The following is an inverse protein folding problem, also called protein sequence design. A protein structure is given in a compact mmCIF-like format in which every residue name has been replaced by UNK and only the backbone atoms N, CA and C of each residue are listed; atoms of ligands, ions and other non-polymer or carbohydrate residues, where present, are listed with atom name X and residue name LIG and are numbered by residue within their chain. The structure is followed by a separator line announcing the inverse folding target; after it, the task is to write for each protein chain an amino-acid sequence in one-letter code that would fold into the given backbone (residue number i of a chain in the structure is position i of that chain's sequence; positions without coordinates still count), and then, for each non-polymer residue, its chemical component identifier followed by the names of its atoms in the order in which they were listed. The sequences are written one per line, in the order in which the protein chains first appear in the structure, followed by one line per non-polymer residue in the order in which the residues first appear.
data_IF_598256846350
#
_entry.id   IF_598256846350
#
_cell.length_a   1.000
_cell.length_b   1.000
_cell.length_c   1.000
_cell.angle_alpha   90.00
_cell.angle_beta   90.00
_cell.angle_gamma   90.00
#
_symmetry.space_group_name_H-M   'P 1'
#
loop_
_entity.id
_entity.type
_entity.pdbx_description
1 polymer ?
#
# COMPACT_ATOMS: atom_id res chain seq x y z
N UNK A 1 -43.64 39.44 -12.07
CA UNK A 1 -41.93 40.48 -12.41
C UNK A 1 -40.97 39.65 -11.31
N UNK A 2 -41.22 38.88 -10.18
CA UNK A 2 -40.37 38.60 -8.75
C UNK A 2 -39.38 37.25 -9.24
N UNK A 3 -39.95 36.64 -10.24
CA UNK A 3 -39.33 35.04 -10.27
C UNK A 3 -37.70 35.46 -11.27
N UNK A 4 -37.87 36.62 -12.30
CA UNK A 4 -36.77 36.88 -12.65
C UNK A 4 -35.70 37.75 -11.92
N UNK A 5 -36.04 37.97 -10.98
CA UNK A 5 -34.65 38.45 -9.89
C UNK A 5 -33.95 37.93 -9.04
N UNK A 6 -34.53 36.28 -8.64
CA UNK A 6 -34.48 35.19 -7.86
C UNK A 6 -33.31 34.61 -9.01
N UNK A 7 -34.02 34.42 -10.33
CA UNK A 7 -32.82 33.60 -11.14
C UNK A 7 -31.37 34.81 -11.72
N UNK A 8 -31.97 36.44 -11.56
CA UNK A 8 -30.49 36.89 -11.76
C UNK A 8 -29.80 36.80 -10.56
N UNK A 9 -30.07 36.81 -9.68
CA UNK A 9 -29.57 36.93 -8.22
C UNK A 9 -28.28 35.82 -8.11
N UNK A 10 -29.18 34.32 -8.22
CA UNK A 10 -28.67 33.03 -8.30
C UNK A 10 -27.31 32.65 -9.27
N UNK A 11 -28.32 33.54 -10.95
CA UNK A 11 -26.86 33.43 -11.70
C UNK A 11 -25.76 34.26 -11.27
N UNK A 12 -25.76 35.54 -10.39
CA UNK A 12 -25.10 36.50 -10.24
C UNK A 12 -24.11 35.75 -9.10
N UNK A 13 -24.68 35.58 -8.01
CA UNK A 13 -23.95 34.89 -7.04
C UNK A 13 -23.00 33.48 -7.93
N UNK A 14 -23.53 32.83 -8.51
CA UNK A 14 -22.70 31.42 -9.05
C UNK A 14 -21.40 32.59 -9.85
N UNK A 15 -21.91 32.98 -10.99
CA UNK A 15 -20.53 33.92 -11.68
C UNK A 15 -19.58 34.35 -10.70
N UNK A 16 -19.93 35.00 -9.59
CA UNK A 16 -18.99 35.76 -8.94
C UNK A 16 -18.18 34.72 -8.06
N UNK A 17 -18.63 33.72 -7.56
CA UNK A 17 -17.92 32.39 -6.92
C UNK A 17 -17.44 31.77 -8.05
N UNK A 18 -17.56 31.81 -9.29
CA UNK A 18 -16.64 31.09 -10.53
C UNK A 18 -15.25 32.02 -11.03
N UNK A 19 -15.61 33.09 -10.59
CA UNK A 19 -14.64 34.08 -11.01
C UNK A 19 -13.44 34.86 -9.75
N UNK A 20 -12.95 33.78 -8.75
CA UNK A 20 -12.45 34.06 -7.72
C UNK A 20 -10.99 33.65 -8.83
N UNK A 21 -9.94 34.36 -9.46
CA UNK A 21 -8.98 33.79 -9.61
C UNK A 21 -8.46 33.18 -8.25
N UNK A 22 -8.18 31.52 -7.90
CA UNK A 22 -7.72 31.34 -7.25
C UNK A 22 -5.98 31.21 -6.71
N UNK A 23 -5.44 32.66 -6.41
CA UNK A 23 -4.35 32.93 -5.88
C UNK A 23 -4.05 33.92 -4.54
N UNK A 24 -5.57 34.46 -4.47
CA UNK A 24 -5.05 35.31 -3.06
C UNK A 24 -4.84 34.91 -1.92
N UNK A 25 -3.68 34.53 -1.63
CA UNK A 25 -3.24 33.90 -0.05
C UNK A 25 -3.45 34.82 1.04
N UNK A 26 -4.89 34.58 1.41
CA UNK A 26 -5.36 35.11 2.76
C UNK A 26 -4.50 34.79 3.80
N UNK A 27 -3.36 36.36 4.25
CA UNK A 27 -2.35 36.54 5.32
C UNK A 27 -3.70 36.49 6.46
N UNK A 28 -3.65 35.22 7.51
CA UNK A 28 -4.49 35.07 8.74
C UNK A 28 -3.37 35.15 9.67
N UNK A 29 -3.11 36.42 10.48
CA UNK A 29 -2.28 36.40 11.68
C UNK A 29 -2.93 35.57 12.71
N UNK A 30 -2.55 34.50 13.68
CA UNK A 30 -3.18 34.45 14.74
C UNK A 30 -2.46 33.84 15.92
N UNK A 31 -2.51 33.99 16.78
CA UNK A 31 -1.63 33.21 18.16
C UNK A 31 -2.05 32.23 18.58
N UNK A 32 -1.12 31.41 18.36
CA UNK A 32 -1.17 30.15 18.72
C UNK A 32 -0.47 29.89 20.27
N UNK A 33 -0.92 28.66 20.94
CA UNK A 33 0.03 28.71 21.98
C UNK A 33 1.87 28.26 21.55
N UNK A 34 2.90 28.29 22.78
CA UNK A 34 4.15 28.02 22.49
C UNK A 34 3.94 26.55 22.00
N UNK A 35 3.65 25.84 23.15
CA UNK A 35 3.64 24.01 22.29
C UNK A 35 3.53 23.85 20.54
N UNK A 36 2.46 24.21 20.51
CA UNK A 36 1.85 23.90 19.23
C UNK A 36 2.60 24.27 18.03
N UNK A 37 3.39 25.55 18.14
CA UNK A 37 4.28 26.36 17.41
C UNK A 37 5.40 24.91 17.27
N UNK A 38 6.33 24.93 18.92
CA UNK A 38 7.21 24.46 18.55
C UNK A 38 6.48 22.37 17.83
N UNK A 39 5.57 21.93 17.76
CA UNK A 39 5.02 20.45 17.74
C UNK A 39 4.69 20.82 15.80
N UNK A 40 4.54 22.28 15.29
CA UNK A 40 4.46 22.18 14.29
C UNK A 40 6.04 22.45 13.51
N UNK A 41 6.79 23.07 14.03
CA UNK A 41 7.88 23.11 13.70
C UNK A 41 9.07 22.10 13.52
N UNK A 42 8.47 20.55 14.53
CA UNK A 42 9.30 19.76 14.38
C UNK A 42 8.74 19.08 13.43
N UNK A 43 7.51 18.98 13.17
CA UNK A 43 6.52 18.23 11.75
C UNK A 43 7.04 18.66 10.36
N UNK A 44 7.16 19.84 10.37
CA UNK A 44 7.99 20.92 9.46
C UNK A 44 9.35 20.15 8.67
N UNK A 45 10.28 19.85 10.31
CA UNK A 45 11.39 19.46 9.77
C UNK A 45 11.77 18.35 9.50
N UNK A 46 10.82 17.37 10.19
CA UNK A 46 10.70 16.10 9.94
C UNK A 46 9.95 15.30 8.69
N UNK A 47 8.72 16.42 7.82
CA UNK A 47 8.65 16.42 6.47
C UNK A 47 9.01 17.17 5.28
N UNK A 48 10.21 17.89 5.79
CA UNK A 48 10.82 19.11 4.63
C UNK A 48 9.71 19.84 4.02
N UNK A 49 9.13 20.61 4.55
CA UNK A 49 7.63 21.02 4.40
C UNK A 49 8.08 22.46 5.36
N UNK A 50 7.41 23.64 4.42
CA UNK A 50 6.69 24.74 5.39
C UNK A 50 6.19 24.99 6.48
N UNK A 51 6.38 25.42 7.83
CA UNK A 51 5.16 25.46 8.86
C UNK A 51 3.92 25.87 8.14
N UNK A 52 3.70 26.38 7.48
CA UNK A 52 2.55 26.94 6.48
C UNK A 52 1.96 26.19 6.14
N UNK A 53 2.79 24.88 5.30
CA UNK A 53 2.01 24.29 4.38
C UNK A 53 1.61 22.92 5.77
N UNK A 54 2.43 22.36 6.51
CA UNK A 54 1.52 21.79 8.06
C UNK A 54 0.37 22.50 8.67
N UNK A 55 0.20 23.79 8.30
CA UNK A 55 -1.08 24.24 8.69
C UNK A 55 -2.08 24.17 7.92
N UNK A 56 -1.99 24.45 6.81
CA UNK A 56 -2.82 24.12 5.66
C UNK A 56 -3.03 22.66 5.57
N UNK A 57 -2.37 21.81 5.58
CA UNK A 57 -3.27 20.45 5.38
C UNK A 57 -3.50 20.06 6.75
N UNK A 58 -3.33 20.69 8.02
CA UNK A 58 -3.94 20.17 9.21
C UNK A 58 -5.16 21.23 9.12
N UNK A 59 -5.61 21.96 8.73
CA UNK A 59 -6.97 22.77 8.56
C UNK A 59 -7.74 22.01 7.18
N UNK A 60 -7.05 21.88 6.41
CA UNK A 60 -7.80 20.73 4.75
C UNK A 60 -8.01 20.06 5.72
N UNK A 61 -7.45 18.80 6.32
CA UNK A 61 -7.86 17.61 7.14
C UNK A 61 -8.43 18.31 8.22
N UNK A 62 -9.06 18.90 8.71
CA UNK A 62 -10.00 19.43 9.83
C UNK A 62 -11.61 19.81 9.38
N UNK A 63 -11.67 20.44 7.99
CA UNK A 63 -12.42 20.71 7.37
C UNK A 63 -12.90 19.60 6.13
N UNK A 64 -11.98 18.58 6.24
CA UNK A 64 -12.91 16.96 5.98
C UNK A 64 -12.36 17.05 4.38
N UNK A 65 -11.51 18.02 3.87
CA UNK A 65 -10.59 17.82 2.84
C UNK A 65 -9.28 16.85 2.94
N UNK A 66 -9.65 15.93 2.01
CA UNK A 66 -8.17 14.50 2.28
C UNK A 66 -7.59 15.14 1.40
N UNK A 67 -6.84 15.83 1.73
CA UNK A 67 -5.43 16.00 0.97
C UNK A 67 -4.56 14.42 0.76
N UNK A 68 -4.95 13.76 0.69
CA UNK A 68 -4.04 12.26 1.09
C UNK A 68 -4.45 11.72 -0.08
N UNK A 69 -3.02 12.04 -1.15
CA UNK A 69 -2.98 10.87 -1.81
C UNK A 69 -2.14 9.24 -1.79
N UNK A 70 -2.54 9.61 -0.19
CA UNK A 70 -2.56 7.82 -0.03
C UNK A 70 -3.55 6.89 -0.57
N UNK A 71 -5.08 7.63 -1.31
CA UNK A 71 -6.11 6.74 -1.80
C UNK A 71 -5.45 5.78 -3.07
N UNK A 72 -4.56 6.67 -3.46
CA UNK A 72 -4.00 5.74 -4.77
C UNK A 72 -3.14 4.78 -4.49
N UNK A 73 -2.22 4.76 -3.65
CA UNK A 73 -1.70 3.44 -2.75
C UNK A 73 -2.22 2.58 -2.56
N UNK A 74 -3.79 2.88 -1.80
CA UNK A 74 -4.15 2.36 -1.15
C UNK A 74 -5.01 1.31 -2.29
N UNK A 75 -5.52 2.04 -3.04
CA UNK A 75 -6.38 1.20 -4.15
C UNK A 75 -5.45 0.16 -4.80
N UNK A 76 -4.09 0.85 -5.45
CA UNK A 76 -3.45 0.10 -5.72
C UNK A 76 -3.13 -1.40 -4.97
N UNK A 77 -2.54 -0.97 -3.74
CA UNK A 77 -2.58 -2.34 -2.77
C UNK A 77 -3.94 -3.02 -2.60
N UNK A 78 -5.23 -2.68 -2.63
CA UNK A 78 -6.21 -3.27 -2.33
C UNK A 78 -6.19 -4.31 -3.90
N UNK A 79 -6.35 -3.66 -5.27
CA UNK A 79 -5.95 -4.34 -6.11
C UNK A 79 -5.20 -5.54 -6.38
N UNK A 80 -4.00 -5.14 -6.06
CA UNK A 80 -2.58 -6.66 -6.03
C UNK A 80 -3.17 -7.38 -4.98
N UNK A 81 -3.95 -7.43 -3.81
CA UNK A 81 -4.03 -8.25 -2.35
C UNK A 81 -5.61 -8.96 -3.51
N UNK A 82 -6.52 -8.06 -3.83
CA UNK A 82 -7.33 -9.17 -4.71
C UNK A 82 -7.17 -10.00 -5.76
N UNK A 83 -5.76 -9.79 -6.49
CA UNK A 83 -4.99 -10.52 -7.56
C UNK A 83 -4.53 -11.53 -6.80
N UNK A 84 -4.11 -11.56 -5.99
CA UNK A 84 -2.84 -12.83 -5.07
C UNK A 84 -4.47 -13.46 -4.63
N UNK A 85 -5.60 -13.05 -3.77
CA UNK A 85 -6.32 -13.80 -3.46
C UNK A 85 -6.91 -15.00 -4.51
N UNK A 86 -7.07 -14.28 -6.05
CA UNK A 86 -7.92 -14.86 -6.82
C UNK A 86 -6.81 -16.13 -7.20
N UNK A 87 -5.51 -15.47 -6.88
CA UNK A 87 -4.71 -16.56 -7.75
C UNK A 87 -4.40 -18.06 -7.16
N UNK A 88 -4.31 -17.66 -5.55
CA UNK A 88 -4.44 -18.48 -4.62
C UNK A 88 -5.69 -19.48 -4.60
N UNK A 89 -6.71 -18.80 -4.78
CA UNK A 89 -8.48 -19.91 -5.12
C UNK A 89 -7.99 -20.29 -6.42
N UNK A 90 -7.51 -20.03 -7.13
CA UNK A 90 -7.05 -20.84 -8.50
C UNK A 90 -6.11 -22.04 -8.32
N UNK A 91 -5.58 -21.78 -7.81
CA UNK A 91 -4.21 -22.79 -7.34
C UNK A 91 -4.52 -23.71 -5.93
N UNK A 92 -5.54 -23.44 -5.16
CA UNK A 92 -5.91 -24.39 -4.97
C UNK A 92 -7.31 -25.33 -5.17
N UNK A 93 -7.64 -24.45 -6.21
CA UNK A 93 -8.81 -25.68 -7.49
C UNK A 93 -8.00 -26.32 -8.10
N UNK A 94 -7.02 -26.04 -8.77
CA UNK A 94 -5.59 -26.90 -9.19
C UNK A 94 -5.22 -27.85 -8.60
N UNK A 95 -4.98 -27.61 -7.37
CA UNK A 95 -4.21 -29.03 -6.29
C UNK A 95 -5.54 -29.88 -6.01
N UNK A 96 -6.94 -29.36 -5.57
CA UNK A 96 -7.43 -29.93 -5.63
C UNK A 96 -7.94 -30.92 -6.64
N UNK A 97 -7.74 -30.46 -7.75
CA UNK A 97 -8.46 -31.53 -9.52
C UNK A 97 -7.25 -32.34 -9.15
N UNK A 98 -5.95 -31.80 -9.24
CA UNK A 98 -4.66 -32.72 -9.52
C UNK A 98 -5.26 -33.77 -8.15
N UNK A 99 -5.21 -33.83 -7.22
CA UNK A 99 -5.72 -34.68 -5.90
C UNK A 99 -6.86 -35.72 -6.57
N UNK A 100 -7.75 -34.86 -6.99
CA UNK A 100 -8.79 -35.20 -7.67
C UNK A 100 -8.74 -36.76 -8.91
N UNK A 101 -7.19 -36.53 -9.80
CA UNK A 101 -7.50 -36.83 -11.06
C UNK A 101 -6.20 -38.19 -10.25
N UNK A 102 -5.44 -38.01 -8.95
CA UNK A 102 -4.90 -39.05 -8.52
C UNK A 102 -5.35 -40.07 -7.75
N UNK A 103 -6.19 -41.08 -7.78
CA UNK A 103 -6.47 -42.01 -6.68
C UNK A 103 -5.96 -43.03 -7.00
N UNK A 104 -4.53 -42.92 -5.89
CA UNK A 104 -3.85 -44.33 -5.61
C UNK A 104 -2.41 -43.96 -6.53
N UNK A 105 -1.00 -44.23 -5.66
CA UNK A 105 -0.94 -45.08 -4.75
C UNK A 105 0.62 -45.00 -4.28
N UNK A 106 1.15 -44.91 -3.24
CA UNK A 106 1.15 -44.93 -1.77
C UNK A 106 2.30 -44.64 -1.03
N UNK A 107 1.81 -44.85 0.31
CA UNK A 107 3.04 -45.44 1.09
C UNK A 107 4.28 -44.26 1.46
N UNK A 108 3.75 -43.42 2.63
CA UNK A 108 4.84 -42.98 3.41
C UNK A 108 4.31 -43.92 4.47
N UNK A 109 5.44 -45.17 4.00
CA UNK A 109 5.65 -45.93 5.05
C UNK A 109 7.22 -45.25 5.93
N UNK A 110 6.91 -44.81 7.21
CA UNK A 110 7.59 -44.63 7.92
C UNK A 110 8.54 -46.44 8.21
N UNK A 111 9.18 -46.57 7.50
CA UNK A 111 10.12 -47.26 8.02
C UNK A 111 11.02 -46.98 9.35
N UNK A 112 9.86 -47.58 10.37
CA UNK A 112 11.52 -47.85 11.45
C UNK A 112 11.87 -48.79 11.36
N UNK A 113 13.17 -48.99 11.15
CA UNK A 113 14.26 -49.73 11.53
C UNK A 113 14.25 -51.17 11.57
N UNK A 114 14.36 -52.08 11.07
CA UNK A 114 15.34 -53.63 10.95
C UNK A 114 15.83 -53.60 10.14
N UNK A 115 17.15 -53.39 9.93
CA UNK A 115 18.50 -55.02 9.81
C UNK A 115 17.92 -55.60 8.43
N UNK A 116 19.99 -54.81 7.71
CA UNK A 116 20.28 -55.82 6.81
C UNK A 116 21.34 -55.01 6.03
N UNK A 117 22.77 -54.95 6.41
CA UNK A 117 23.72 -54.71 5.97
C UNK A 117 24.26 -55.39 4.58
N UNK A 118 25.20 -55.12 4.14
CA UNK A 118 25.81 -54.05 3.32
C UNK A 118 26.45 -53.72 1.95
N UNK A 119 26.39 -52.65 1.45
CA UNK A 119 27.48 -53.09 -0.07
C UNK A 119 27.97 -51.44 -0.78
N UNK A 120 29.16 -51.18 -0.44
CA UNK A 120 29.18 -49.92 -0.97
C UNK A 120 28.94 -48.87 -1.64
N UNK A 121 30.16 -48.39 -1.08
CA UNK A 121 31.21 -47.15 -1.53
C UNK A 121 30.70 -46.64 -2.87
N UNK A 122 30.05 -45.71 -3.32
CA UNK A 122 30.45 -44.39 -3.88
C UNK A 122 30.01 -43.51 -3.41
N UNK A 123 30.70 -42.35 -3.51
CA UNK A 123 30.73 -40.73 -3.13
C UNK A 123 29.60 -40.19 -3.30
N UNK A 124 28.87 -40.16 -1.94
CA UNK A 124 27.96 -38.90 -1.99
C UNK A 124 28.85 -37.65 -2.15
N UNK A 125 29.23 -37.38 -2.84
CA UNK A 125 29.60 -35.61 -2.82
C UNK A 125 27.78 -35.15 -3.32
N UNK A 126 27.01 -34.93 -2.13
CA UNK A 126 25.81 -34.39 -2.41
C UNK A 126 25.97 -32.68 -2.63
N UNK A 127 26.15 -32.11 -4.04
CA UNK A 127 26.17 -31.37 -4.33
C UNK A 127 25.53 -29.67 -3.51
N UNK A 128 26.07 -29.02 -3.15
CA UNK A 128 24.56 -28.06 -2.45
C UNK A 128 23.63 -27.55 -3.52
N UNK A 129 22.63 -27.43 -3.05
CA UNK A 129 21.64 -26.76 -4.49
C UNK A 129 21.97 -25.75 -4.30
N UNK A 130 22.00 -25.32 -5.93
CA UNK A 130 22.89 -24.15 -6.37
C UNK A 130 21.43 -22.58 -6.10
N UNK A 131 20.37 -23.34 -6.01
CA UNK A 131 19.19 -22.06 -5.67
C UNK A 131 19.48 -20.78 -5.06
N UNK A 132 20.44 -20.68 -4.18
CA UNK A 132 21.01 -20.11 -3.50
C UNK A 132 21.95 -18.72 -3.60
N UNK A 133 22.53 -18.74 -5.33
CA UNK A 133 23.42 -17.95 -5.64
C UNK A 133 22.80 -16.72 -6.26
N UNK A 134 21.94 -16.65 -6.57
CA UNK A 134 20.81 -15.69 -7.79
C UNK A 134 20.98 -14.86 -6.48
N UNK A 135 20.31 -14.51 -5.69
CA UNK A 135 20.00 -13.52 -4.01
C UNK A 135 20.95 -13.10 -3.55
N UNK A 136 22.20 -13.46 -4.13
CA UNK A 136 23.67 -12.74 -3.28
C UNK A 136 23.79 -11.30 -4.12
N UNK A 137 24.06 -10.54 -3.30
CA UNK A 137 24.75 -9.07 -3.93
C UNK A 137 25.82 -9.64 -4.91
N UNK A 138 26.18 -8.87 -5.95
CA UNK A 138 27.61 -8.92 -6.87
C UNK A 138 28.49 -8.61 -6.19
N UNK A 139 28.56 -8.52 -4.78
CA UNK A 139 29.83 -8.27 -3.77
C UNK A 139 30.00 -9.76 -3.21
N UNK A 140 29.24 -10.59 -2.98
CA UNK A 140 29.15 -11.62 -2.48
C UNK A 140 28.79 -13.12 -3.30
N UNK A 141 29.08 -12.65 -4.64
CA UNK A 141 29.13 -14.08 -5.40
C UNK A 141 30.09 -14.56 -5.49
#
# INVERSE_FOLDING_TARGET
MLYNYYKLTVLFINYELTKLPMAEKAMVSCQIPQDWKAKIEHLAAERKKDPSQIIYEALAHYLGEDVNRNDSRLNALEAEVTMLRSSISQLELIVKELQQRSPLVPTWGNSAAASVEPLADEDFIEEPDEILIDFLPPEER
#
